data_IF_445936786960
#
_entry.id   IF_445936786960
#
_cell.length_a   1.000
_cell.length_b   1.000
_cell.length_c   1.000
_cell.angle_alpha   90.00
_cell.angle_beta   90.00
_cell.angle_gamma   90.00
#
_symmetry.space_group_name_H-M   'P 1'
#
loop_
_entity.id
_entity.type
_entity.pdbx_description
1 polymer ?
#
# COMPACT_ATOMS: atom_id res chain seq x y z
N UNK A 1 -16.05 -6.38 -9.01
CA UNK A 1 -15.51 -7.09 -7.74
C UNK A 1 -15.81 -6.38 -6.38
N UNK A 2 -16.09 -7.38 -5.19
CA UNK A 2 -16.54 -7.04 -4.10
C UNK A 2 -14.73 -6.75 -3.59
N UNK A 3 -15.35 -6.53 -2.21
CA UNK A 3 -13.85 -6.23 -1.25
C UNK A 3 -13.47 -7.63 -0.81
N UNK A 4 -14.06 -8.66 -0.46
CA UNK A 4 -13.22 -10.17 0.19
C UNK A 4 -12.73 -10.37 -1.24
N UNK A 5 -13.30 -10.17 -2.47
CA UNK A 5 -12.67 -11.32 -3.21
C UNK A 5 -11.27 -10.80 -3.80
N UNK A 6 -11.09 -9.26 -3.91
CA UNK A 6 -10.09 -8.21 -3.68
C UNK A 6 -8.84 -9.25 -3.08
N UNK A 7 -9.27 -9.27 -1.36
CA UNK A 7 -8.53 -9.48 -0.47
C UNK A 7 -8.19 -10.98 -0.55
N UNK A 8 -8.84 -11.85 -0.85
CA UNK A 8 -8.59 -13.31 -1.27
C UNK A 8 -7.81 -13.32 -2.19
N UNK A 9 -7.19 -12.73 -3.56
CA UNK A 9 -6.18 -12.20 -4.85
C UNK A 9 -4.87 -11.56 -4.07
N UNK A 10 -5.11 -10.75 -3.20
CA UNK A 10 -4.01 -10.41 -2.26
C UNK A 10 -3.23 -11.22 -1.70
N UNK A 11 -3.88 -11.89 -0.39
CA UNK A 11 -3.95 -12.58 0.67
C UNK A 11 -2.58 -13.79 -0.21
N UNK A 12 -3.69 -14.78 -1.01
CA UNK A 12 -2.83 -15.67 -1.83
C UNK A 12 -2.13 -15.19 -2.16
N UNK A 13 -1.91 -14.10 -3.14
CA UNK A 13 -0.27 -13.65 -3.77
C UNK A 13 0.73 -13.95 -2.22
N UNK A 14 0.64 -13.16 -1.49
CA UNK A 14 1.09 -12.89 -0.14
C UNK A 14 1.50 -14.45 0.38
N UNK A 15 0.90 -15.20 0.05
CA UNK A 15 1.13 -16.87 0.13
C UNK A 15 2.13 -17.46 -0.46
N UNK A 16 1.97 -17.07 -1.75
CA UNK A 16 2.50 -17.73 -3.12
C UNK A 16 4.30 -17.65 -2.23
N UNK A 17 4.61 -15.86 -2.20
CA UNK A 17 5.63 -15.72 -1.49
C UNK A 17 6.68 -15.45 -0.23
N UNK A 18 5.24 -16.00 0.50
CA UNK A 18 5.68 -16.22 2.00
C UNK A 18 6.99 -16.91 2.58
N UNK A 19 7.85 -17.82 2.06
CA UNK A 19 8.62 -17.97 2.02
C UNK A 19 9.72 -16.87 1.82
N UNK A 20 9.96 -16.22 0.95
CA UNK A 20 10.51 -14.88 0.63
C UNK A 20 10.78 -14.30 1.68
N UNK A 21 9.07 -13.57 1.75
CA UNK A 21 8.48 -12.53 2.77
C UNK A 21 9.16 -12.53 4.61
N UNK A 22 9.33 -14.09 4.98
CA UNK A 22 9.73 -14.04 5.55
C UNK A 22 11.40 -14.50 6.06
N UNK A 23 11.76 -14.71 5.43
CA UNK A 23 13.27 -14.61 5.48
C UNK A 23 14.35 -13.38 5.10
N UNK A 24 13.19 -12.53 4.83
CA UNK A 24 13.90 -11.40 4.59
C UNK A 24 15.47 -11.44 4.48
N UNK A 25 15.79 -11.84 3.66
CA UNK A 25 17.31 -11.98 3.12
C UNK A 25 17.57 -11.39 1.49
N UNK A 26 17.56 -10.17 1.49
CA UNK A 26 17.19 -9.60 0.31
C UNK A 26 17.49 -7.95 0.19
N UNK A 27 17.73 -7.16 -0.75
CA UNK A 27 17.32 -5.59 -0.68
C UNK A 27 16.12 -4.99 -0.80
N UNK A 28 15.60 -4.09 -0.56
CA UNK A 28 14.76 -3.05 -0.30
C UNK A 28 13.35 -3.59 -1.32
N UNK A 29 14.02 -3.61 -2.57
CA UNK A 29 13.48 -3.79 -3.84
C UNK A 29 12.68 -5.60 -3.65
N UNK A 30 13.29 -6.21 -3.24
CA UNK A 30 12.91 -7.39 -3.61
C UNK A 30 11.69 -7.65 -3.24
N UNK A 31 10.89 -7.56 -1.76
CA UNK A 31 9.64 -7.68 -1.60
C UNK A 31 8.58 -7.28 -2.58
N UNK A 32 8.63 -6.24 -3.42
CA UNK A 32 7.87 -5.17 -4.54
C UNK A 32 7.74 -6.19 -5.48
N UNK A 33 8.99 -6.76 -6.40
CA UNK A 33 9.11 -7.72 -7.32
C UNK A 33 8.23 -8.75 -6.81
N UNK A 34 8.74 -9.40 -5.84
CA UNK A 34 7.85 -10.97 -5.63
C UNK A 34 6.52 -10.63 -5.55
N UNK A 35 6.63 -10.06 -4.54
CA UNK A 35 4.73 -9.93 -4.89
C UNK A 35 4.10 -9.64 -5.85
N UNK A 36 4.34 -8.44 -6.91
CA UNK A 36 3.88 -7.70 -8.24
C UNK A 36 3.83 -8.91 -8.80
N UNK A 37 4.70 -9.68 -9.18
CA UNK A 37 5.00 -10.85 -9.93
C UNK A 37 4.00 -11.94 -9.36
N UNK A 38 3.63 -11.91 -8.10
CA UNK A 38 2.83 -13.68 -7.87
C UNK A 38 1.42 -12.54 -8.26
N UNK A 39 1.23 -11.72 -8.08
CA UNK A 39 -0.27 -10.67 -8.20
C UNK A 39 -0.18 -10.87 -9.72
N UNK A 40 0.39 -10.47 -10.92
CA UNK A 40 0.32 -10.33 -11.69
C UNK A 40 0.15 -12.25 -12.46
N UNK A 41 0.94 -12.46 -12.09
CA UNK A 41 0.62 -14.20 -12.24
C UNK A 41 -1.02 -14.76 -11.89
N UNK A 42 -1.57 -14.44 -10.52
CA UNK A 42 -2.86 -14.80 -10.51
C UNK A 42 -3.48 -13.76 -11.59
N UNK A 43 -3.74 -11.98 -11.59
CA UNK A 43 -4.61 -11.64 -12.19
C UNK A 43 -4.23 -11.84 -13.80
N UNK A 44 -3.01 -12.60 -14.06
CA UNK A 44 -3.38 -13.22 -15.72
C UNK A 44 -4.30 -14.70 -15.97
N UNK A 45 -5.11 -14.74 -14.75
CA UNK A 45 -5.67 -16.22 -15.04
C UNK A 45 -7.16 -15.71 -14.62
N UNK A 46 -7.75 -14.15 -14.81
CA UNK A 46 -8.90 -13.98 -14.64
C UNK A 46 -8.93 -13.47 -16.02
N UNK A 47 -10.43 -13.11 -16.19
CA UNK A 47 -10.93 -12.14 -17.57
C UNK A 47 -10.60 -10.99 -17.45
N UNK A 48 -9.92 -10.11 -18.51
CA UNK A 48 -9.97 -8.52 -18.67
C UNK A 48 -10.61 -7.51 -18.33
N UNK A 49 -11.99 -7.85 -17.84
CA UNK A 49 -13.40 -7.39 -16.97
C UNK A 49 -13.01 -7.80 -15.53
N UNK A 50 -12.12 -8.83 -15.34
CA UNK A 50 -12.27 -8.75 -13.58
C UNK A 50 -11.19 -8.40 -13.73
N UNK A 51 -9.81 -8.40 -13.68
CA UNK A 51 -8.61 -7.12 -13.76
C UNK A 51 -8.75 -5.78 -13.59
N UNK A 52 -9.57 -5.20 -14.15
CA UNK A 52 -10.35 -4.21 -14.40
C UNK A 52 -10.70 -3.84 -12.62
N UNK A 53 -11.98 -5.11 -12.80
CA UNK A 53 -12.62 -5.06 -11.33
C UNK A 53 -12.17 -4.82 -10.46
N UNK A 54 -10.50 -5.80 -10.13
CA UNK A 54 -9.52 -5.55 -9.46
C UNK A 54 -8.92 -4.47 -8.94
N UNK A 55 -8.12 -3.69 -9.96
CA UNK A 55 -8.01 -2.39 -9.81
C UNK A 55 -8.80 -0.96 -9.38
N UNK A 56 -10.45 -1.43 -9.33
CA UNK A 56 -11.10 -0.67 -9.19
C UNK A 56 -11.26 -0.70 -7.59
N UNK A 57 -10.91 -1.69 -7.20
CA UNK A 57 -11.13 -2.15 -5.76
C UNK A 57 -9.95 -1.61 -5.10
N UNK A 58 -8.91 -2.41 -5.94
CA UNK A 58 -7.51 -2.14 -5.32
C UNK A 58 -6.97 -0.72 -4.96
N UNK A 59 -7.54 0.35 -5.89
CA UNK A 59 -7.50 1.52 -5.69
C UNK A 59 -8.26 2.24 -4.91
N UNK A 60 -9.57 2.06 -4.55
CA UNK A 60 -10.54 2.15 -3.35
C UNK A 60 -10.07 1.96 -2.34
N UNK A 61 -9.01 0.70 -1.63
CA UNK A 61 -8.59 0.78 -0.71
C UNK A 61 -7.03 1.82 -0.27
N UNK A 62 -6.64 1.54 -1.62
CA UNK A 62 -5.71 2.99 -1.38
C UNK A 62 -5.59 4.63 -1.34
N UNK A 63 -7.15 4.89 -1.81
CA UNK A 63 -8.28 5.95 -1.35
C UNK A 63 -8.31 5.53 -0.15
N UNK A 64 -8.60 5.05 0.43
CA UNK A 64 -9.48 4.93 1.94
C UNK A 64 -8.17 4.80 2.46
N UNK A 65 -6.92 4.05 2.41
CA UNK A 65 -6.07 4.64 3.59
C UNK A 65 -5.28 5.65 3.61
N UNK A 66 -4.76 6.47 1.88
CA UNK A 66 -4.99 8.25 1.87
C UNK A 66 -5.36 9.16 2.80
N UNK A 67 -7.00 8.90 2.54
CA UNK A 67 -7.70 9.71 3.22
C UNK A 67 -7.52 9.28 4.80
N UNK A 68 -6.55 8.56 5.89
CA UNK A 68 -6.61 8.27 6.86
C UNK A 68 -6.05 9.56 7.59
N UNK A 69 -6.73 10.09 8.63
CA UNK A 69 -6.20 11.22 9.95
C UNK A 69 -4.39 10.21 10.00
N UNK A 70 -3.56 11.33 9.34
CA UNK A 70 -2.19 11.31 10.13
C UNK A 70 -1.24 10.43 9.04
N UNK A 71 -1.47 9.51 8.33
CA UNK A 71 -1.00 8.50 7.41
C UNK A 71 -0.22 8.88 6.45
N UNK A 72 0.07 10.10 5.89
CA UNK A 72 1.13 11.12 5.61
C UNK A 72 2.27 11.20 6.36
N UNK A 73 1.73 11.96 7.83
CA UNK A 73 2.81 11.51 9.03
C UNK A 73 3.95 10.84 9.21
N UNK A 74 2.74 9.15 8.95
CA UNK A 74 3.27 8.02 9.28
C UNK A 74 4.53 7.54 8.41
N UNK A 75 4.35 7.72 7.40
CA UNK A 75 4.78 7.66 5.64
C UNK A 75 5.89 8.37 6.01
N UNK A 76 5.96 9.94 6.23
CA UNK A 76 6.95 10.99 6.41
C UNK A 76 8.25 10.30 7.32
N UNK A 77 7.80 9.91 9.16
CA UNK A 77 8.27 9.16 9.55
C UNK A 77 9.43 7.92 9.47
N UNK A 78 8.69 7.21 8.73
CA UNK A 78 9.44 6.21 8.08
C UNK A 78 10.00 6.13 7.28
N UNK A 79 9.82 7.10 5.78
CA UNK A 79 10.60 7.09 4.94
C UNK A 79 11.73 8.78 4.97
N UNK A 80 11.56 9.29 6.09
CA UNK A 80 12.10 10.65 5.85
C UNK A 80 11.47 11.88 5.06
N UNK A 81 11.52 10.86 3.30
CA UNK A 81 11.28 11.83 2.83
C UNK A 81 10.19 10.86 1.43
N UNK A 82 9.22 11.19 1.06
CA UNK A 82 8.68 10.98 -0.16
C UNK A 82 8.10 12.08 -1.03
N UNK A 83 8.52 11.94 -2.21
CA UNK A 83 8.24 12.37 -3.14
C UNK A 83 6.48 12.39 -3.69
N UNK A 84 5.98 13.38 -4.49
CA UNK A 84 4.54 13.61 -4.44
C UNK A 84 4.12 11.84 -4.93
N UNK A 85 4.98 11.15 -6.15
CA UNK A 85 4.27 9.62 -6.43
C UNK A 85 4.64 8.46 -5.32
N UNK A 86 5.86 8.69 -4.55
CA UNK A 86 5.96 7.55 -3.42
C UNK A 86 4.85 7.56 -2.48
N UNK A 87 4.16 8.69 -2.21
CA UNK A 87 3.00 8.29 -1.24
C UNK A 87 1.83 7.03 -2.01
N UNK A 88 1.52 6.91 -3.50
CA UNK A 88 0.59 5.89 -4.01
C UNK A 88 1.30 4.78 -3.73
N UNK A 89 2.56 4.51 -4.03
CA UNK A 89 3.64 3.35 -3.80
C UNK A 89 3.47 2.84 -2.42
N UNK A 90 3.40 3.53 -1.23
CA UNK A 90 3.52 3.26 0.67
C UNK A 90 2.11 2.93 0.09
N UNK A 91 0.70 3.57 -0.07
CA UNK A 91 -0.59 2.79 -0.11
C UNK A 91 -0.45 1.68 -0.45
N UNK A 92 -0.19 1.73 -1.95
CA UNK A 92 0.06 0.03 -2.67
C UNK A 92 0.50 -0.94 -1.54
N UNK A 93 1.87 -0.42 -1.18
CA UNK A 93 2.77 -1.75 0.16
C UNK A 93 1.77 -1.74 1.11
N UNK A 94 0.88 -0.83 1.83
CA UNK A 94 0.06 -0.75 2.78
C UNK A 94 -1.28 -2.29 2.85
N UNK A 95 -1.19 -2.04 1.43
CA UNK A 95 -2.38 -3.05 0.70
C UNK A 95 -1.86 -4.00 0.64
N UNK A 96 -0.79 -4.25 0.23
CA UNK A 96 0.24 -5.43 -0.47
C UNK A 96 0.95 -6.28 1.34
N UNK A 97 0.89 -5.10 2.13
CA UNK A 97 1.02 -5.95 3.57
C UNK A 97 -0.21 -6.83 4.10
N UNK A 98 -1.25 -6.80 3.33
CA UNK A 98 -2.21 -7.60 3.37
C UNK A 98 -3.16 -7.14 4.27
N UNK A 99 -4.72 -7.59 4.59
CA UNK A 99 -5.98 -7.38 5.21
C UNK A 99 -5.54 -6.83 6.45
N UNK A 100 -5.01 -7.88 7.49
CA UNK A 100 -4.74 -7.83 8.85
C UNK A 100 -3.90 -6.38 9.08
N UNK A 101 -2.78 -6.26 8.57
CA UNK A 101 -2.36 -4.75 8.74
C UNK A 101 -2.81 -3.50 8.15
N UNK A 102 -3.60 -3.55 6.57
CA UNK A 102 -4.21 -2.45 6.52
C UNK A 102 -5.34 -2.10 7.40
N UNK A 103 -5.88 -2.76 8.01
CA UNK A 103 -7.10 -2.92 8.84
C UNK A 103 -6.36 -2.02 9.95
N UNK A 104 -5.25 -2.02 10.59
CA UNK A 104 -4.23 -2.01 12.01
C UNK A 104 -4.27 -0.31 11.63
N UNK A 105 -3.84 -0.58 9.87
CA UNK A 105 -3.19 1.18 10.20
C UNK A 105 -4.36 1.92 9.72
N UNK A 106 -5.41 1.47 9.48
CA UNK A 106 -6.70 2.39 8.81
C UNK A 106 -7.16 2.77 10.57
N UNK A 107 -7.29 1.73 11.23
CA UNK A 107 -7.61 2.09 12.87
C UNK A 107 -6.88 3.33 13.55
N UNK A 108 -5.04 3.05 13.58
CA UNK A 108 -4.25 4.11 13.91
C UNK A 108 -3.03 3.51 13.16
N UNK A 109 -2.33 5.01 12.41
CA UNK A 109 -1.50 4.35 11.91
C UNK A 109 -0.09 4.05 12.37
N UNK A 110 0.29 5.25 13.50
CA UNK A 110 0.99 4.63 14.44
C UNK A 110 0.87 3.20 15.29
N UNK A 111 0.36 2.27 14.63
CA UNK A 111 0.36 0.50 14.46
C UNK A 111 1.37 -0.05 13.52
N UNK A 112 1.81 0.43 12.59
CA UNK A 112 2.92 0.74 11.88
C UNK A 112 3.79 0.12 12.94
N UNK A 113 4.42 0.75 13.80
CA UNK A 113 5.74 0.95 15.01
C UNK A 113 5.93 -0.78 15.08
N UNK A 114 4.53 -1.40 15.27
CA UNK A 114 4.59 -2.95 15.40
C UNK A 114 5.05 -3.91 14.26
N UNK A 115 5.15 -3.41 12.95
CA UNK A 115 5.20 -4.07 11.87
C UNK A 115 6.84 -4.71 11.63
N UNK A 116 7.28 -5.72 11.52
CA UNK A 116 8.45 -6.08 11.85
C UNK A 116 9.15 -5.01 10.25
N UNK A 117 9.19 -5.10 9.35
CA UNK A 117 9.65 -4.26 8.35
C UNK A 117 10.14 -2.71 9.12
N UNK A 118 8.76 -1.67 9.80
CA UNK A 118 9.25 -0.87 10.46
C UNK A 118 10.17 -0.59 11.59
N UNK A 119 10.43 -1.87 11.95
CA UNK A 119 11.20 -2.37 13.44
C UNK A 119 12.61 -2.25 12.52
N UNK A 120 12.81 -2.81 11.64
CA UNK A 120 13.88 -3.18 10.69
C UNK A 120 14.36 -2.01 10.16
N UNK A 121 14.04 -0.62 9.83
CA UNK A 121 14.08 0.15 9.51
C UNK A 121 14.63 1.11 10.46
N UNK A 122 14.10 1.40 11.47
CA UNK A 122 14.15 2.00 12.97
C UNK A 122 15.52 1.63 13.01
N UNK A 123 15.90 0.08 12.95
CA UNK A 123 17.26 -0.40 13.53
C UNK A 123 17.99 -0.64 12.52
N UNK A 124 17.64 -0.22 11.21
CA UNK A 124 18.88 0.20 10.22
C UNK A 124 19.32 -0.46 9.51
N UNK A 125 18.37 -1.97 9.67
CA UNK A 125 18.97 -3.74 9.21
C UNK A 125 17.80 -3.91 7.75
N UNK A 126 17.46 -2.69 7.18
CA UNK A 126 16.65 -2.96 6.57
C UNK A 126 16.25 -0.79 5.86
N UNK A 127 16.21 -0.77 4.74
CA UNK A 127 16.15 0.55 3.81
C UNK A 127 14.80 0.80 3.98
N UNK A 128 14.98 2.53 3.58
CA UNK A 128 13.69 3.24 4.66
C UNK A 128 12.78 3.00 3.46
N UNK A 129 12.55 2.36 2.26
CA UNK A 129 11.74 2.51 0.63
C UNK A 129 10.98 0.80 1.04
N UNK A 130 11.21 -0.17 2.00
CA UNK A 130 10.50 -1.16 1.86
C UNK A 130 9.14 -1.27 1.91
N UNK A 131 8.27 -0.21 2.25
CA UNK A 131 7.31 0.10 2.50
C UNK A 131 6.45 0.43 0.64
N UNK A 132 7.28 1.13 0.24
CA UNK A 132 7.20 1.35 -1.47
C UNK A 132 6.47 0.07 -2.68
N UNK A 133 5.97 0.08 -2.82
CA UNK A 133 5.45 -0.91 -3.96
C UNK A 133 4.84 -0.69 -4.95
N UNK A 134 5.68 0.05 -5.84
CA UNK A 134 5.19 0.37 -7.35
C UNK A 134 5.30 -0.91 -8.01
N UNK A 135 5.63 -1.64 -8.04
CA UNK A 135 5.33 -3.05 -8.79
C UNK A 135 4.05 -3.47 -8.58
N UNK A 136 3.66 -3.65 -7.21
CA UNK A 136 2.13 -3.76 -6.93
C UNK A 136 0.89 -3.06 -7.02
N UNK A 137 1.61 -1.85 -6.75
CA UNK A 137 0.44 -0.13 -8.29
C UNK A 137 0.09 -0.88 -9.08
N UNK A 138 1.17 -1.48 -9.95
CA UNK A 138 1.04 -1.59 -11.02
C UNK A 138 0.55 -3.06 -11.79
N UNK A 139 0.50 -3.86 -11.13
CA UNK A 139 0.44 -5.25 -10.87
C UNK A 139 -0.99 -5.38 -11.87
N UNK A 140 -1.66 -4.88 -11.68
CA UNK A 140 -3.08 -4.89 -12.59
C UNK A 140 -3.21 -4.82 -13.89
N UNK A 141 -2.53 -3.30 -14.18
CA UNK A 141 -2.60 -2.67 -15.77
C UNK A 141 -1.06 -4.00 -16.29
N UNK A 142 0.02 -4.41 -15.76
CA UNK A 142 0.85 -5.66 -16.07
C UNK A 142 0.42 -6.44 -16.58
N UNK A 143 -1.10 -7.40 -15.58
CA UNK A 143 -1.40 -8.20 -16.43
C UNK A 143 -2.43 -7.92 -17.21
N UNK A 144 -2.87 -6.79 -17.07
CA UNK A 144 -3.98 -6.76 -18.21
C UNK A 144 -3.31 -6.06 -19.68
N UNK A 145 -2.18 -5.77 -19.63
CA UNK A 145 -1.37 -5.44 -20.95
C UNK A 145 -0.77 -7.13 -21.53
N UNK A 146 -0.17 -7.83 -20.81
CA UNK A 146 -0.03 -9.13 -21.11
C UNK A 146 -0.91 -10.06 -21.56
N UNK A 147 -2.25 -10.08 -21.09
CA UNK A 147 -3.34 -10.93 -21.32
C UNK A 147 -3.97 -10.27 -23.08
N UNK A 148 -3.80 -8.78 -23.21
CA UNK A 148 -4.42 -7.86 -23.84
C UNK A 148 -3.81 -7.32 -25.09
N UNK A 149 -2.39 -7.05 -24.93
CA UNK A 149 -1.83 -6.08 -25.70
C UNK A 149 -1.87 -4.78 -25.58
N UNK A 150 -3.05 -4.53 -25.04
CA UNK A 150 -3.30 -3.23 -25.03
C UNK A 150 -3.45 -2.38 -23.30
N UNK A 151 -2.36 -1.63 -23.47
CA UNK A 151 -2.00 -0.98 -22.25
C UNK A 151 -3.05 0.46 -22.21
N UNK A 152 -3.11 1.15 -22.85
CA UNK A 152 -4.06 2.66 -23.11
C UNK A 152 -5.35 2.06 -22.69
N UNK A 153 -5.22 1.09 -23.29
CA UNK A 153 -6.99 0.90 -23.27
C UNK A 153 -7.54 0.64 -21.13
N UNK A 154 -6.45 0.56 -20.57
CA UNK A 154 -6.92 -0.48 -19.32
C UNK A 154 -7.07 1.13 -18.68
N UNK A 155 -7.07 2.13 -18.39
CA UNK A 155 -7.08 3.33 -17.65
C UNK A 155 -8.23 3.55 -17.88
N UNK A 156 -8.69 4.01 -19.09
CA UNK A 156 -9.99 4.01 -19.98
C UNK A 156 -10.89 3.01 -19.53
N UNK A 157 -10.63 1.44 -19.52
CA UNK A 157 -11.57 0.83 -18.44
C UNK A 157 -11.66 1.13 -16.73
N UNK A 158 -10.92 0.99 -16.32
CA UNK A 158 -10.76 1.12 -14.85
C UNK A 158 -11.79 2.33 -14.49
N UNK A 159 -11.54 3.62 -15.01
CA UNK A 159 -12.21 4.89 -15.04
C UNK A 159 -13.40 4.37 -14.98
N UNK A 160 -14.25 4.03 -16.23
CA UNK A 160 -15.59 3.87 -16.37
C UNK A 160 -16.41 3.09 -15.29
N UNK A 161 -15.55 1.89 -14.88
CA UNK A 161 -15.98 1.06 -14.02
C UNK A 161 -15.88 1.36 -12.56
N UNK A 162 -15.11 2.22 -12.45
CA UNK A 162 -14.79 3.03 -11.18
C UNK A 162 -16.14 3.78 -10.63
N UNK A 163 -16.63 4.36 -11.45
CA UNK A 163 -17.73 5.30 -11.53
C UNK A 163 -18.78 4.66 -11.36
N UNK A 164 -18.90 3.58 -11.68
CA UNK A 164 -19.88 2.22 -11.70
C UNK A 164 -20.19 1.65 -10.44
N UNK A 165 -18.79 1.64 -9.50
CA UNK A 165 -18.48 0.55 -8.25
C UNK A 165 -18.24 1.79 -7.54
N UNK A 166 -19.16 3.09 -6.93
CA UNK A 166 -18.74 4.00 -5.92
C UNK A 166 -19.74 2.80 -5.05
N UNK A 167 -18.95 3.00 -3.71
CA UNK A 167 -19.58 2.24 -2.16
C UNK A 167 -19.49 0.65 -2.04
N UNK A 168 -18.42 -0.06 -1.21
CA UNK A 168 -18.94 -1.53 -0.69
C UNK A 168 -17.67 -0.90 -0.01
N UNK A 169 -16.96 -0.55 0.73
CA UNK A 169 -15.76 -0.44 1.55
C UNK A 169 -16.37 0.21 3.32
N UNK A 170 -17.73 0.40 3.40
CA UNK A 170 -18.33 0.45 4.56
C UNK A 170 -17.95 1.97 4.94
N UNK A 171 -18.38 2.34 6.17
CA UNK A 171 -18.34 4.00 6.52
C UNK A 171 -16.75 4.25 6.94
N UNK A 172 -16.38 5.23 6.68
CA UNK A 172 -14.86 5.51 6.86
C UNK A 172 -14.51 5.76 8.56
N UNK A 173 -13.54 5.56 8.80
CA UNK A 173 -13.19 5.24 10.48
C UNK A 173 -13.63 6.91 11.27
N UNK A 174 -13.75 6.54 12.26
CA UNK A 174 -14.13 7.59 13.27
C UNK A 174 -12.42 8.52 13.10
N UNK A 175 -12.34 9.99 13.15
CA UNK A 175 -12.06 10.86 13.24
C UNK A 175 -10.32 10.45 14.42
N UNK A 176 -9.06 10.83 13.66
CA UNK A 176 -8.61 11.03 15.09
C UNK A 176 -8.26 11.96 16.09
N UNK A 177 -8.30 11.94 17.68
CA UNK A 177 -8.46 12.89 18.56
C UNK A 177 -6.84 14.00 17.95
N UNK A 178 -7.33 15.31 18.05
CA UNK A 178 -6.22 16.56 17.91
C UNK A 178 -5.84 16.51 18.83
N UNK A 179 -4.31 17.34 19.45
CA UNK A 179 -3.78 17.05 17.95
C UNK A 179 -3.16 15.52 17.40
N UNK A 180 -2.56 15.21 16.25
CA UNK A 180 -2.28 14.04 15.97
C UNK A 180 -1.29 13.97 16.41
N UNK A 181 -1.56 12.27 16.84
CA UNK A 181 0.22 11.98 17.84
C UNK A 181 0.44 10.81 17.31
N UNK A 182 1.60 10.31 17.06
CA UNK A 182 1.99 9.10 16.82
C UNK A 182 3.17 8.48 17.80
N UNK A 183 3.47 8.64 19.17
CA UNK A 183 4.25 8.40 20.06
C UNK A 183 5.55 7.20 19.88
N UNK A 184 4.47 6.48 19.32
CA UNK A 184 5.36 5.07 18.99
C UNK A 184 6.80 5.06 17.50
N UNK A 185 5.81 5.96 16.71
CA UNK A 185 6.83 5.87 15.17
C UNK A 185 7.65 7.01 15.88
N UNK A 186 6.97 8.12 16.52
CA UNK A 186 7.67 9.46 17.20
C UNK A 186 8.94 8.94 17.82
N UNK A 187 8.87 7.77 18.71
CA UNK A 187 10.17 7.66 19.16
C UNK A 187 11.12 6.62 18.67
N UNK A 188 10.70 5.96 17.69
CA UNK A 188 11.54 5.57 16.75
C UNK A 188 12.30 6.26 15.30
N UNK A 189 11.37 7.04 15.46
CA UNK A 189 12.10 7.85 13.92
C UNK A 189 12.48 9.19 14.44
N UNK A 190 13.53 9.43 15.62
CA UNK A 190 13.13 11.13 16.33
C UNK A 190 13.92 12.17 15.38
N UNK A 191 14.91 11.46 14.26
CA UNK A 191 15.36 11.88 13.32
C UNK A 191 14.50 12.79 12.16
N UNK A 192 13.71 11.94 12.03
CA UNK A 192 12.53 12.61 10.63
C UNK A 192 11.30 13.18 11.25
N UNK A 193 11.32 13.44 12.84
CA UNK A 193 10.59 13.92 12.88
C UNK A 193 10.80 15.32 13.45
N UNK A 194 11.99 15.65 13.01
CA UNK A 194 12.60 17.22 13.18
C UNK A 194 12.91 17.90 12.10
N UNK A 195 12.54 17.01 10.92
CA UNK A 195 12.44 17.16 9.74
C UNK A 195 11.35 17.45 9.38
N UNK A 196 10.11 16.29 9.82
CA UNK A 196 8.99 17.47 9.43
C UNK A 196 8.47 18.63 10.26
N UNK A 197 8.70 18.78 11.52
CA UNK A 197 8.81 19.88 11.88
C UNK A 197 8.92 21.37 11.23
N UNK A 198 9.94 20.90 10.42
CA UNK A 198 10.75 22.15 9.50
C UNK A 198 9.85 22.19 8.34
N UNK A 199 9.45 21.00 7.84
CA UNK A 199 8.61 21.22 6.47
C UNK A 199 7.17 21.60 6.59
N UNK A 200 6.42 21.25 7.95
CA UNK A 200 5.31 21.40 8.13
C UNK A 200 4.86 22.81 9.09
N UNK A 201 5.70 23.15 9.88
CA UNK A 201 5.71 24.51 10.91
C UNK A 201 5.89 25.78 10.13
N UNK A 202 6.64 25.80 9.04
CA UNK A 202 6.72 27.12 8.48
C UNK A 202 5.71 27.94 7.97
N UNK A 203 4.19 26.90 7.61
CA UNK A 203 2.69 27.65 7.88
C UNK A 203 2.13 28.67 8.85
#
# INVERSE_FOLDING_TARGET
MNTERCWEIVEAAREDVKPLWDERTGDDDTLDIVLSEALVARLGRLSPAEIVAFECRFAALCDRIAGRDGIHMAAHLIMRFVGDDGFSDFFAGLVGLGRHWYERVLENPDNLAEHPAVRRVAAGTLGEYVLLMEGVQFAASTAYEQLTGEDDAFHEHVERVARALADDLGPAPEPLPRPLRMPRLEAMFPANLAVLHEVYDEE
#
